data_IF_703728658277
#
_entry.id   IF_703728658277
#
_cell.length_a   1.000
_cell.length_b   1.000
_cell.length_c   1.000
_cell.angle_alpha   90.00
_cell.angle_beta   90.00
_cell.angle_gamma   90.00
#
_symmetry.space_group_name_H-M   'P 1'
#
loop_
_entity.id
_entity.type
_entity.pdbx_description
1 polymer ?
#
# COMPACT_ATOMS: atom_id res chain seq x y z
N UNK A 1 -12.38 23.68 2.72
CA UNK A 1 -13.45 23.69 2.52
C UNK A 1 -14.69 23.52 3.34
N UNK A 2 -15.69 23.96 3.20
CA UNK A 2 -16.90 23.68 4.09
C UNK A 2 -17.70 22.64 4.07
N UNK A 3 -17.85 21.91 2.68
CA UNK A 3 -18.53 20.99 2.10
C UNK A 3 -18.10 20.07 0.94
N UNK A 4 -18.75 18.93 1.88
CA UNK A 4 -17.64 17.77 0.53
C UNK A 4 -19.36 17.29 -0.33
N UNK A 5 -19.39 17.57 -2.05
CA UNK A 5 -20.92 16.86 -2.03
C UNK A 5 -20.47 15.34 -3.49
N UNK A 6 -20.95 14.51 -2.86
CA UNK A 6 -20.90 13.11 -3.89
C UNK A 6 -22.16 12.96 -4.58
N UNK A 7 -22.34 12.01 -5.58
CA UNK A 7 -23.12 11.15 -6.23
C UNK A 7 -24.40 10.38 -4.83
N UNK A 8 -25.87 10.84 -5.34
CA UNK A 8 -26.56 9.95 -4.50
C UNK A 8 -26.42 8.57 -4.93
N UNK A 9 -25.94 8.02 -6.19
CA UNK A 9 -26.11 6.79 -6.39
C UNK A 9 -25.19 5.63 -5.80
N UNK A 10 -25.11 4.13 -5.55
CA UNK A 10 -24.51 3.43 -5.07
C UNK A 10 -22.94 3.36 -5.20
N UNK A 11 -22.65 3.82 -3.63
CA UNK A 11 -21.25 4.06 -3.15
C UNK A 11 -20.17 3.09 -4.01
N UNK A 12 -18.69 3.47 -4.39
CA UNK A 12 -17.49 2.57 -4.63
C UNK A 12 -16.55 3.32 -3.58
N UNK A 13 -15.50 2.25 -4.03
CA UNK A 13 -14.11 2.33 -2.85
C UNK A 13 -13.27 3.80 -3.30
N UNK A 14 -13.45 4.47 -4.18
CA UNK A 14 -12.48 5.00 -4.77
C UNK A 14 -13.27 6.63 -4.08
N UNK A 15 -14.55 6.77 -4.17
CA UNK A 15 -15.48 7.88 -4.00
C UNK A 15 -15.25 8.14 -2.54
N UNK A 16 -15.13 6.99 -2.41
CA UNK A 16 -15.58 6.88 -0.20
C UNK A 16 -14.43 6.80 -0.13
N UNK A 17 -13.09 6.54 -0.51
CA UNK A 17 -11.95 6.38 0.21
C UNK A 17 -11.30 8.57 -0.61
N UNK A 18 -11.63 8.43 -1.60
CA UNK A 18 -11.28 10.13 -1.57
C UNK A 18 -12.56 11.20 -0.61
N UNK A 19 -13.55 10.97 -0.53
CA UNK A 19 -14.19 11.67 0.73
C UNK A 19 -13.13 11.49 2.31
N UNK A 20 -12.90 10.31 2.47
CA UNK A 20 -12.57 9.66 3.42
C UNK A 20 -10.88 11.06 3.69
N UNK A 21 -10.67 11.17 3.16
CA UNK A 21 -9.08 12.12 2.99
C UNK A 21 -9.37 13.52 3.12
N UNK A 22 -10.34 13.97 2.29
CA UNK A 22 -11.01 15.25 2.52
C UNK A 22 -11.77 15.88 3.52
N UNK A 23 -12.64 14.61 4.10
CA UNK A 23 -12.83 14.81 5.70
C UNK A 23 -11.34 14.83 6.87
N UNK A 24 -10.75 14.21 6.16
CA UNK A 24 -9.59 14.11 7.70
C UNK A 24 -8.76 15.45 7.42
N UNK A 25 -8.74 16.32 6.47
CA UNK A 25 -8.42 17.29 5.72
C UNK A 25 -8.78 18.52 6.34
N UNK A 26 -10.10 18.30 6.62
CA UNK A 26 -11.21 19.66 6.36
C UNK A 26 -12.26 19.52 7.68
N UNK A 27 -12.87 18.22 8.01
CA UNK A 27 -13.53 18.34 9.32
C UNK A 27 -14.91 18.83 8.67
N UNK A 28 -15.29 18.95 7.22
CA UNK A 28 -16.61 19.29 6.78
C UNK A 28 -17.37 18.54 6.97
N UNK A 29 -18.95 18.53 6.68
CA UNK A 29 -19.90 17.72 6.17
C UNK A 29 -19.83 17.31 5.24
N UNK A 30 -20.69 16.07 4.83
CA UNK A 30 -20.66 15.50 3.35
C UNK A 30 -22.36 15.59 3.37
N UNK A 31 -22.20 15.82 2.24
CA UNK A 31 -23.76 15.80 1.12
C UNK A 31 -23.37 14.62 0.08
N UNK A 32 -24.75 14.35 -0.34
CA UNK A 32 -25.08 13.35 -1.07
C UNK A 32 -26.21 13.39 -2.31
N UNK A 33 -26.14 14.25 -2.97
CA UNK A 33 -27.22 14.67 -4.47
C UNK A 33 -25.75 15.34 -5.32
N UNK A 34 -27.02 15.52 -6.31
CA UNK A 34 -26.08 16.81 -7.66
C UNK A 34 -25.62 17.42 -6.98
N UNK A 35 -24.55 18.08 -7.28
CA UNK A 35 -24.22 19.40 -7.17
C UNK A 35 -25.03 20.65 -7.96
N UNK A 36 -25.09 21.91 -7.45
CA UNK A 36 -25.24 23.00 -8.08
C UNK A 36 -24.46 23.47 -9.18
N UNK A 37 -24.68 24.45 -10.11
CA UNK A 37 -23.70 25.10 -10.57
C UNK A 37 -22.62 25.79 -10.24
N UNK A 38 -23.42 26.74 -8.87
CA UNK A 38 -22.48 27.66 -8.25
C UNK A 38 -21.67 26.57 -6.83
N UNK A 39 -22.29 25.49 -7.03
CA UNK A 39 -21.02 24.59 -5.87
C UNK A 39 -20.11 23.97 -7.05
N UNK A 40 -20.08 23.77 -8.43
CA UNK A 40 -18.62 23.62 -9.36
C UNK A 40 -18.17 24.98 -9.11
N UNK A 41 -18.38 26.27 -9.02
CA UNK A 41 -17.60 27.64 -9.54
C UNK A 41 -17.07 27.83 -7.58
N UNK A 42 -17.59 27.25 -6.70
CA UNK A 42 -17.16 27.47 -5.30
C UNK A 42 -16.24 26.72 -4.58
N UNK A 43 -14.52 27.13 -4.74
CA UNK A 43 -13.60 26.18 -4.31
C UNK A 43 -13.34 25.74 -2.97
N UNK A 44 -13.99 26.31 -2.55
CA UNK A 44 -14.85 25.50 -0.90
C UNK A 44 -15.60 24.78 -1.03
N UNK A 45 -16.57 24.23 -1.89
CA UNK A 45 -16.84 23.02 -1.94
C UNK A 45 -16.08 22.09 -2.70
N UNK A 46 -15.88 20.91 -2.10
CA UNK A 46 -15.15 19.71 -2.88
C UNK A 46 -16.63 19.41 -3.43
N UNK A 47 -16.17 19.04 -4.82
CA UNK A 47 -17.26 18.08 -5.80
C UNK A 47 -16.65 16.54 -6.21
N UNK A 48 -17.04 16.01 -5.44
CA UNK A 48 -16.43 14.28 -5.63
C UNK A 48 -16.96 12.80 -6.52
N UNK A 49 -16.52 12.75 -7.44
CA UNK A 49 -17.56 11.52 -8.17
C UNK A 49 -18.31 11.84 -8.71
N UNK A 50 -18.81 13.36 -9.25
CA UNK A 50 -19.90 14.10 -9.50
C UNK A 50 -20.12 15.55 -10.36
N UNK A 51 -20.13 15.61 -11.58
CA UNK A 51 -20.44 17.14 -12.18
C UNK A 51 -19.91 17.52 -13.30
N UNK A 52 -19.07 15.93 -14.02
CA UNK A 52 -19.04 16.05 -15.52
C UNK A 52 -17.56 17.17 -15.66
N UNK A 53 -16.70 17.12 -14.41
CA UNK A 53 -15.29 18.00 -14.69
C UNK A 53 -14.79 17.95 -13.44
N UNK A 54 -13.26 18.07 -14.06
CA UNK A 54 -12.23 17.60 -13.37
C UNK A 54 -11.33 19.30 -13.13
N UNK A 55 -11.39 19.90 -12.17
CA UNK A 55 -10.83 21.03 -12.20
C UNK A 55 -9.96 21.62 -10.70
N UNK A 56 -9.18 20.96 -10.44
CA UNK A 56 -8.35 21.06 -8.97
C UNK A 56 -8.39 22.03 -8.37
N UNK A 57 -8.52 23.49 -9.12
CA UNK A 57 -8.48 24.86 -8.71
C UNK A 57 -9.38 25.02 -8.39
N UNK A 58 -10.66 24.74 -8.32
CA UNK A 58 -12.18 24.49 -7.91
C UNK A 58 -12.53 23.33 -7.16
N UNK A 59 -11.58 22.71 -6.93
CA UNK A 59 -11.95 20.96 -5.97
C UNK A 59 -13.20 20.14 -6.44
N UNK A 60 -12.92 20.26 -8.26
CA UNK A 60 -14.06 19.59 -8.21
C UNK A 60 -13.27 18.24 -9.41
N UNK A 61 -13.36 17.07 -8.69
CA UNK A 61 -12.35 15.35 -9.09
C UNK A 61 -13.63 14.73 -9.41
N UNK A 62 -13.93 14.82 -10.76
CA UNK A 62 -14.94 13.66 -11.64
C UNK A 62 -14.27 13.40 -12.82
N UNK A 63 -13.96 11.94 -12.58
CA UNK A 63 -13.52 11.26 -13.79
C UNK A 63 -14.03 10.64 -15.21
N UNK A 64 -15.35 10.94 -15.02
CA UNK A 64 -16.58 10.29 -15.91
C UNK A 64 -16.58 10.97 -17.22
N UNK A 65 -15.84 12.35 -17.06
CA UNK A 65 -16.01 12.68 -18.62
C UNK A 65 -14.69 12.66 -19.06
N UNK A 66 -13.74 11.72 -18.75
CA UNK A 66 -12.26 11.22 -19.30
C UNK A 66 -12.74 10.30 -20.83
N UNK A 67 -12.25 10.14 -21.53
CA UNK A 67 -12.18 9.32 -23.21
C UNK A 67 -12.29 8.19 -22.70
N UNK A 68 -12.77 6.63 -23.47
CA UNK A 68 -12.55 5.44 -22.89
C UNK A 68 -10.85 5.30 -22.38
N UNK A 69 -10.23 5.62 -23.85
CA UNK A 69 -8.90 5.55 -24.06
C UNK A 69 -7.49 6.35 -22.95
N UNK A 70 -8.38 7.00 -22.08
CA UNK A 70 -7.30 7.69 -20.71
C UNK A 70 -7.04 6.43 -19.45
N UNK A 71 -6.00 6.68 -18.93
CA UNK A 71 -5.31 6.10 -18.19
C UNK A 71 -6.41 5.51 -17.41
N UNK A 72 -6.49 4.65 -16.32
CA UNK A 72 -6.95 4.59 -15.62
C UNK A 72 -7.02 5.21 -14.40
N UNK A 73 -7.93 5.87 -13.70
CA UNK A 73 -7.87 6.83 -12.69
C UNK A 73 -9.64 6.99 -12.05
N UNK A 74 -9.61 7.04 -11.19
CA UNK A 74 -10.84 7.23 -10.40
C UNK A 74 -10.58 8.75 -9.39
N UNK A 75 -11.77 8.85 -8.56
CA UNK A 75 -11.99 9.78 -7.73
C UNK A 75 -10.61 10.50 -6.78
N UNK A 76 -10.12 9.41 -5.83
CA UNK A 76 -9.32 8.88 -4.81
C UNK A 76 -7.61 9.39 -5.81
N UNK A 77 -7.89 9.21 -7.03
CA UNK A 77 -6.57 9.43 -7.94
C UNK A 77 -6.59 11.10 -8.22
N UNK A 78 -7.84 11.46 -8.48
CA UNK A 78 -7.66 13.02 -9.04
C UNK A 78 -7.02 13.91 -7.49
N UNK A 79 -8.09 13.36 -6.51
CA UNK A 79 -7.66 14.19 -5.12
C UNK A 79 -6.48 13.85 -4.37
N UNK A 80 -5.69 13.13 -4.55
CA UNK A 80 -4.13 12.61 -4.34
C UNK A 80 -3.22 13.26 -4.76
N UNK A 81 -3.59 13.66 -6.19
CA UNK A 81 -2.84 14.36 -7.31
C UNK A 81 -2.73 15.66 -6.97
N UNK A 82 -4.24 16.33 -6.89
CA UNK A 82 -4.29 17.12 -6.24
C UNK A 82 -3.56 17.98 -4.94
N UNK A 83 -3.40 16.61 -3.76
CA UNK A 83 -2.31 17.23 -3.25
C UNK A 83 -1.34 16.86 -3.04
N UNK A 84 -0.56 16.34 -4.22
CA UNK A 84 0.89 16.14 -4.60
C UNK A 84 1.60 14.61 -4.02
N UNK A 85 0.43 13.96 -3.53
CA UNK A 85 1.16 12.27 -2.95
C UNK A 85 0.30 11.29 -4.11
N UNK A 86 -0.35 11.44 -5.12
CA UNK A 86 -0.86 10.59 -5.93
C UNK A 86 0.57 9.68 -6.19
N UNK A 87 1.68 10.14 -6.99
CA UNK A 87 3.01 9.53 -6.98
C UNK A 87 3.53 8.43 -5.86
N UNK A 88 3.41 9.22 -4.52
CA UNK A 88 3.66 8.22 -3.34
C UNK A 88 3.08 7.11 -3.55
N UNK A 89 1.27 7.77 -3.84
CA UNK A 89 0.45 6.44 -3.20
C UNK A 89 0.83 5.14 -4.41
N UNK A 90 1.12 5.35 -5.68
CA UNK A 90 1.30 4.26 -6.66
C UNK A 90 2.27 3.37 -5.89
N UNK A 91 3.37 4.39 -5.53
CA UNK A 91 4.61 3.82 -5.27
C UNK A 91 3.84 2.58 -3.77
N UNK A 92 3.88 3.32 -2.79
CA UNK A 92 3.45 2.50 -1.55
C UNK A 92 2.41 2.19 -1.46
N UNK A 93 1.30 2.05 -1.76
CA UNK A 93 -0.55 1.21 -1.68
C UNK A 93 -0.28 0.53 -3.32
N UNK A 94 -0.21 -0.33 -3.15
CA UNK A 94 -0.03 -2.14 -4.53
C UNK A 94 -2.08 -2.28 -4.64
N UNK A 95 -2.50 -1.17 -4.10
CA UNK A 95 -4.04 -1.67 -4.04
C UNK A 95 -4.42 -0.28 -5.00
N UNK A 96 -4.01 0.76 -5.00
CA UNK A 96 -4.56 2.22 -5.88
C UNK A 96 -4.79 1.62 -7.17
N UNK A 97 -3.94 1.41 -7.94
CA UNK A 97 -3.65 1.03 -9.47
C UNK A 97 -5.41 0.05 -9.32
N UNK A 98 -5.24 -1.08 -8.79
CA UNK A 98 -6.29 -2.00 -8.66
C UNK A 98 -7.81 -1.20 -8.34
N UNK A 99 -7.96 -0.70 -7.69
CA UNK A 99 -9.09 0.51 -7.18
C UNK A 99 -9.16 1.51 -8.75
N UNK A 100 -8.24 1.97 -9.50
CA UNK A 100 -8.28 2.48 -10.71
C UNK A 100 -8.81 1.73 -11.76
N UNK A 101 -8.38 0.60 -11.69
CA UNK A 101 -8.63 -0.46 -12.74
C UNK A 101 -10.15 -1.08 -12.38
N UNK A 102 -10.47 -1.19 -11.76
CA UNK A 102 -11.65 -1.83 -10.94
C UNK A 102 -13.16 -0.54 -11.14
N UNK A 103 -12.99 0.60 -11.08
CA UNK A 103 -13.78 1.72 -11.33
C UNK A 103 -13.75 2.16 -12.64
N UNK A 104 -12.67 2.58 -13.35
CA UNK A 104 -12.94 2.81 -14.49
C UNK A 104 -12.95 1.46 -15.89
N UNK A 105 -12.37 0.82 -15.23
CA UNK A 105 -12.58 -0.77 -15.83
C UNK A 105 -13.78 -1.62 -15.69
N UNK A 106 -14.46 -1.40 -14.62
CA UNK A 106 -15.01 -3.08 -13.99
C UNK A 106 -14.36 -4.28 -14.12
N UNK A 107 -14.71 -4.68 -12.54
CA UNK A 107 -14.35 -6.44 -12.69
C UNK A 107 -13.39 -7.04 -13.52
N UNK A 108 -14.36 -7.52 -14.67
CA UNK A 108 -13.60 -8.74 -15.68
C UNK A 108 -12.33 -7.63 -16.22
N UNK A 109 -11.93 -6.90 -16.80
CA UNK A 109 -10.89 -6.09 -17.04
C UNK A 109 -9.74 -5.90 -16.03
N UNK A 110 -10.10 -5.18 -14.70
CA UNK A 110 -9.17 -5.72 -13.63
C UNK A 110 -9.00 -7.11 -13.25
N UNK A 111 -9.51 -7.67 -13.41
CA UNK A 111 -9.11 -10.20 -13.03
C UNK A 111 -7.98 -9.84 -14.53
N UNK A 112 -8.35 -9.74 -15.53
CA UNK A 112 -7.46 -9.64 -16.49
C UNK A 112 -6.53 -8.94 -16.38
N UNK A 113 -6.05 -7.57 -16.20
CA UNK A 113 -5.19 -7.07 -15.68
C UNK A 113 -4.20 -7.63 -14.72
N UNK A 114 -4.76 -8.21 -13.59
CA UNK A 114 -4.32 -9.04 -12.39
C UNK A 114 -3.73 -10.61 -13.06
N UNK A 115 -4.08 -10.79 -14.05
CA UNK A 115 -3.75 -12.25 -14.23
C UNK A 115 -4.52 -13.03 -13.11
N UNK A 116 -5.72 -12.81 -13.14
CA UNK A 116 -6.59 -13.79 -12.14
C UNK A 116 -8.08 -13.82 -12.80
N UNK A 117 -8.58 -14.85 -12.58
CA UNK A 117 -10.06 -15.08 -12.96
C UNK A 117 -10.49 -13.86 -12.08
N UNK A 118 -11.60 -13.70 -13.10
CA UNK A 118 -12.52 -12.81 -12.33
C UNK A 118 -13.42 -12.70 -11.53
N UNK A 119 -13.94 -13.93 -11.02
CA UNK A 119 -14.59 -14.66 -9.58
C UNK A 119 -13.11 -14.41 -8.12
N UNK A 120 -11.97 -14.09 -8.87
CA UNK A 120 -10.89 -14.03 -7.57
C UNK A 120 -11.07 -12.58 -6.53
N UNK A 121 -11.85 -11.42 -8.02
CA UNK A 121 -11.92 -10.18 -7.39
C UNK A 121 -13.22 -10.47 -6.11
N UNK A 122 -14.19 -11.20 -6.74
CA UNK A 122 -15.66 -11.10 -5.47
C UNK A 122 -15.18 -11.88 -4.37
N UNK A 123 -13.95 -12.28 -4.15
CA UNK A 123 -13.52 -13.86 -3.73
C UNK A 123 -12.67 -12.56 -2.02
N UNK A 124 -12.38 -11.62 -2.71
CA UNK A 124 -11.68 -10.96 -1.89
C UNK A 124 -12.51 -9.51 -1.32
N UNK A 125 -13.81 -9.84 -1.15
CA UNK A 125 -14.78 -8.82 -0.66
C UNK A 125 -14.50 -8.76 0.35
N UNK A 126 -14.41 -7.30 1.31
CA UNK A 126 -14.31 -7.45 2.31
C UNK A 126 -16.16 -7.15 3.09
N UNK A 127 -16.37 -7.81 3.89
CA UNK A 127 -17.84 -7.24 4.40
C UNK A 127 -17.47 -5.80 5.24
N UNK A 128 -16.89 -5.78 5.80
CA UNK A 128 -15.99 -4.27 6.69
C UNK A 128 -16.38 -3.65 5.46
N UNK A 129 -15.29 -3.69 4.15
CA UNK A 129 -15.73 -2.55 3.16
C UNK A 129 -17.15 -2.59 2.50
N UNK A 130 -17.96 -3.40 2.85
CA UNK A 130 -18.93 -3.65 2.00
C UNK A 130 -20.14 -3.07 2.75
N UNK A 131 -20.27 -3.19 4.33
CA UNK A 131 -20.61 -2.52 5.23
C UNK A 131 -20.72 -0.93 5.04
N UNK A 132 -19.59 -0.43 4.92
CA UNK A 132 -19.03 1.25 4.72
C UNK A 132 -19.61 1.55 3.82
N UNK A 133 -19.54 0.91 2.84
CA UNK A 133 -19.96 1.27 1.04
C UNK A 133 -21.49 1.25 1.16
N UNK A 134 -21.95 0.71 1.77
CA UNK A 134 -23.42 0.31 2.09
C UNK A 134 -24.42 1.69 2.89
N UNK A 135 -23.31 1.58 4.09
CA UNK A 135 -23.84 2.47 5.39
C UNK A 135 -23.75 4.13 4.63
N UNK A 136 -22.76 4.69 3.64
CA UNK A 136 -22.41 5.81 2.71
C UNK A 136 -23.59 5.75 1.78
N UNK A 137 -24.02 4.82 1.13
CA UNK A 137 -24.88 4.97 0.02
C UNK A 137 -26.33 4.94 0.76
N UNK A 138 -26.47 4.58 1.81
CA UNK A 138 -27.80 5.19 2.85
C UNK A 138 -27.97 6.38 2.82
N UNK A 139 -26.94 7.13 3.37
CA UNK A 139 -27.00 8.71 3.84
C UNK A 139 -26.84 9.73 2.59
N UNK A 140 -28.07 10.70 3.22
CA UNK A 140 -27.97 11.83 2.25
C UNK A 140 -27.14 13.06 2.63
N UNK A 141 -27.07 13.23 3.89
CA UNK A 141 -26.39 13.95 4.97
C UNK A 141 -25.40 13.02 5.68
N UNK A 142 -23.80 13.49 5.86
CA UNK A 142 -23.26 12.68 7.25
C UNK A 142 -22.44 13.94 7.46
N UNK A 143 -22.57 14.16 8.74
CA UNK A 143 -22.46 15.04 9.37
C UNK A 143 -21.11 14.74 10.64
N UNK A 144 -19.80 16.12 11.29
CA UNK A 144 -18.78 15.14 11.97
C UNK A 144 -19.30 14.51 13.63
N UNK A 145 -20.31 14.71 13.61
CA UNK A 145 -21.28 14.04 15.08
C UNK A 145 -21.73 12.44 14.75
N UNK A 146 -21.70 12.05 13.46
CA UNK A 146 -22.02 10.59 12.87
C UNK A 146 -21.05 10.03 13.28
N UNK A 147 -21.24 8.32 13.75
CA UNK A 147 -20.58 7.67 13.80
C UNK A 147 -19.99 6.70 12.55
N UNK A 148 -20.48 6.98 11.04
CA UNK A 148 -19.92 6.46 10.11
C UNK A 148 -18.56 7.68 10.05
N UNK A 149 -18.82 9.11 10.03
CA UNK A 149 -18.21 10.42 9.53
C UNK A 149 -16.75 9.87 10.60
N UNK A 150 -16.85 9.82 11.93
CA UNK A 150 -15.47 9.77 12.48
C UNK A 150 -14.88 8.11 11.98
N UNK A 151 -15.25 7.06 11.46
CA UNK A 151 -14.99 6.12 10.85
C UNK A 151 -13.75 6.50 9.40
N UNK A 152 -14.81 7.56 8.57
CA UNK A 152 -14.06 7.66 7.52
C UNK A 152 -12.82 8.57 7.78
N UNK A 153 -12.84 9.49 8.57
CA UNK A 153 -11.84 10.40 9.53
C UNK A 153 -11.23 9.15 9.62
N UNK A 154 -11.42 8.53 10.21
CA UNK A 154 -9.76 7.34 11.17
C UNK A 154 -8.95 6.90 9.78
N UNK A 155 -9.97 6.45 8.22
CA UNK A 155 -9.41 5.75 7.39
C UNK A 155 -8.62 6.96 6.61
N UNK A 156 -8.82 8.13 6.44
CA UNK A 156 -7.95 9.44 6.00
C UNK A 156 -7.27 9.80 6.44
N UNK A 157 -7.24 9.70 8.10
CA UNK A 157 -6.15 9.96 9.02
C UNK A 157 -4.79 8.80 8.53
N UNK A 158 -5.58 7.54 8.21
CA UNK A 158 -4.19 6.42 8.47
C UNK A 158 -3.72 6.67 6.98
N UNK A 159 -4.30 6.68 5.73
CA UNK A 159 -3.73 6.69 4.62
C UNK A 159 -3.07 7.99 4.39
N UNK A 160 -3.32 9.41 5.02
CA UNK A 160 -2.76 10.69 4.83
C UNK A 160 -1.21 10.31 5.64
N UNK A 161 -1.42 9.82 6.62
CA UNK A 161 -0.20 9.26 7.80
C UNK A 161 0.69 8.74 7.04
N UNK A 162 0.06 7.23 6.49
CA UNK A 162 1.05 6.08 6.08
C UNK A 162 1.67 6.94 4.57
N UNK A 163 1.26 7.70 3.47
CA UNK A 163 2.06 8.26 2.76
C UNK A 163 3.27 9.09 3.32
N UNK A 164 2.69 10.21 4.23
CA UNK A 164 3.81 11.16 4.99
C UNK A 164 4.73 9.77 5.67
N UNK A 165 4.53 8.91 5.97
CA UNK A 165 5.85 8.58 6.85
C UNK A 165 6.38 7.70 5.98
N UNK A 166 6.02 6.82 5.11
CA UNK A 166 6.35 5.96 4.08
C UNK A 166 7.65 6.30 2.96
N UNK A 167 7.52 7.90 2.93
CA UNK A 167 8.42 8.54 2.39
C UNK A 167 9.58 8.98 3.02
N UNK A 168 9.54 9.32 4.47
CA UNK A 168 10.18 9.26 5.74
C UNK A 168 11.26 8.28 6.02
N UNK A 169 10.51 7.00 5.57
CA UNK A 169 10.99 5.51 6.06
C UNK A 169 11.93 5.19 4.89
N UNK A 170 11.32 5.63 3.53
CA UNK A 170 12.32 5.10 2.19
C UNK A 170 13.31 6.04 2.29
N UNK A 171 13.60 6.89 2.65
CA UNK A 171 14.58 7.90 2.94
C UNK A 171 15.03 7.16 3.76
N UNK A 172 15.49 6.88 5.00
CA UNK A 172 15.65 6.44 6.28
C UNK A 172 16.37 5.20 5.95
N UNK A 173 15.57 3.89 5.17
CA UNK A 173 16.27 2.81 4.45
C UNK A 173 17.47 2.96 3.26
N UNK A 174 17.05 3.89 2.56
CA UNK A 174 17.96 4.50 1.19
C UNK A 174 19.35 4.52 1.88
N UNK A 175 19.62 5.21 2.96
CA UNK A 175 20.85 5.82 3.31
C UNK A 175 21.33 4.50 3.92
N UNK A 176 21.43 3.36 4.22
CA UNK A 176 21.39 2.59 5.07
C UNK A 176 21.75 1.13 3.78
N UNK A 177 20.95 0.50 3.87
CA UNK A 177 20.49 -0.66 3.37
C UNK A 177 21.61 -0.79 2.23
N UNK A 178 21.78 -2.30 2.04
CA UNK A 178 23.27 -2.58 1.46
C UNK A 178 22.66 -3.73 0.43
N UNK A 179 23.44 -3.53 -0.69
CA UNK A 179 23.00 -4.90 -1.24
C UNK A 179 24.14 -5.90 -1.42
N UNK A 180 23.90 -7.16 -1.03
CA UNK A 180 25.35 -8.06 -1.07
C UNK A 180 24.31 -9.36 -2.17
N UNK A 181 25.88 -9.71 -2.69
CA UNK A 181 26.10 -10.49 -3.75
C UNK A 181 26.53 -11.53 -3.51
N UNK A 182 26.18 -12.79 -2.76
CA UNK A 182 26.73 -14.16 -1.93
C UNK A 182 26.70 -14.48 -2.86
N UNK A 183 28.22 -15.20 -3.24
CA UNK A 183 28.54 -16.34 -4.11
C UNK A 183 28.19 -17.31 -3.34
N UNK A 184 27.60 -18.61 -4.08
CA UNK A 184 27.11 -20.00 -4.05
C UNK A 184 27.09 -21.15 -5.09
N UNK A 185 28.32 -21.42 -4.80
CA UNK A 185 28.73 -22.40 -6.10
C UNK A 185 29.03 -21.71 -7.68
N UNK A 186 28.15 -22.26 -8.57
CA UNK A 186 28.10 -20.92 -9.55
C UNK A 186 26.93 -20.52 -9.47
N UNK A 187 26.17 -20.33 -8.42
CA UNK A 187 25.16 -19.68 -7.88
C UNK A 187 25.51 -18.13 -7.41
N UNK A 188 24.44 -16.82 -7.19
CA UNK A 188 24.56 -15.63 -6.59
C UNK A 188 23.34 -15.26 -6.40
N UNK A 189 23.12 -15.24 -4.81
CA UNK A 189 22.33 -14.95 -3.98
C UNK A 189 22.26 -13.36 -3.81
N UNK A 190 21.53 -12.68 -4.30
CA UNK A 190 21.09 -11.10 -4.26
C UNK A 190 20.30 -11.18 -3.23
N UNK A 191 20.80 -10.66 -1.83
CA UNK A 191 20.43 -10.05 -0.54
C UNK A 191 20.61 -8.47 -0.27
N UNK A 192 19.20 -8.31 0.27
CA UNK A 192 19.39 -6.99 1.05
C UNK A 192 19.48 -6.98 2.41
N UNK A 193 20.74 -6.45 2.82
CA UNK A 193 21.05 -6.18 4.46
C UNK A 193 20.29 -4.64 4.97
N UNK A 194 19.81 -4.48 5.90
CA UNK A 194 19.19 -3.52 6.82
C UNK A 194 20.34 -3.49 8.25
N UNK A 195 21.65 -2.62 8.56
CA UNK A 195 22.06 -2.42 9.77
C UNK A 195 21.48 -1.71 10.89
N UNK A 196 21.32 -2.48 12.01
CA UNK A 196 21.07 -2.00 12.98
C UNK A 196 21.46 -0.60 13.53
N UNK A 197 20.44 0.20 13.24
CA UNK A 197 20.55 1.49 13.58
C UNK A 197 19.57 1.95 14.53
N UNK A 198 20.09 3.37 15.74
CA UNK A 198 19.49 3.53 16.91
C UNK A 198 18.01 4.47 16.32
N UNK A 199 16.93 4.19 16.49
CA UNK A 199 15.83 4.55 16.61
C UNK A 199 14.94 3.99 15.39
N UNK A 200 15.82 3.02 14.88
CA UNK A 200 14.44 1.75 13.69
C UNK A 200 13.60 1.47 14.68
N UNK A 201 12.36 1.89 13.69
CA UNK A 201 10.96 0.93 13.94
C UNK A 201 10.46 -0.21 13.54
N UNK A 202 9.37 -0.93 14.24
CA UNK A 202 9.02 -1.63 14.58
C UNK A 202 8.55 -2.76 13.46
N UNK A 203 8.38 -2.32 12.25
CA UNK A 203 8.59 -2.90 10.98
C UNK A 203 9.11 -3.08 9.90
N UNK A 204 10.68 -3.63 10.32
CA UNK A 204 11.74 -3.33 9.51
C UNK A 204 11.56 -4.02 7.93
N UNK A 205 10.59 -5.32 8.20
CA UNK A 205 10.66 -6.18 7.12
C UNK A 205 10.10 -5.52 6.03
N UNK A 206 8.47 -5.55 6.53
CA UNK A 206 7.79 -4.66 5.81
C UNK A 206 8.31 -3.08 4.75
N UNK A 207 9.46 -2.38 5.72
CA UNK A 207 9.84 -1.42 5.31
C UNK A 207 10.99 -2.11 3.99
N UNK A 208 11.17 -2.86 4.47
CA UNK A 208 12.85 -3.52 2.96
C UNK A 208 11.69 -3.82 1.96
N UNK A 209 10.76 -4.26 1.88
CA UNK A 209 9.99 -4.72 0.86
C UNK A 209 9.33 -3.86 0.21
N UNK A 210 8.94 -3.06 0.83
CA UNK A 210 8.28 -1.54 0.41
C UNK A 210 9.80 -0.68 -0.65
N UNK A 211 10.89 -0.75 0.03
CA UNK A 211 11.97 -0.27 -0.71
C UNK A 211 12.49 -1.16 -1.81
N UNK A 212 12.41 -2.50 -2.03
CA UNK A 212 12.41 -3.28 -2.91
C UNK A 212 11.17 -3.19 -4.13
N UNK A 213 10.11 -2.65 -4.16
CA UNK A 213 9.41 -2.34 -5.13
C UNK A 213 9.40 -1.28 -5.47
N UNK A 214 9.84 -0.31 -4.39
CA UNK A 214 10.31 1.39 -4.66
C UNK A 214 11.20 1.47 -5.85
N UNK A 215 11.99 0.83 -5.42
CA UNK A 215 13.90 0.60 -6.53
C UNK A 215 13.62 -0.50 -7.72
N UNK A 216 12.29 -0.82 -7.76
CA UNK A 216 12.36 -2.07 -9.16
C UNK A 216 13.44 -3.25 -9.07
N UNK A 217 13.64 -3.83 -7.64
CA UNK A 217 14.18 -4.69 -7.06
C UNK A 217 13.84 -5.88 -7.04
N UNK A 218 12.48 -5.91 -7.29
CA UNK A 218 11.86 -7.12 -7.17
C UNK A 218 12.38 -8.62 -7.55
N UNK A 219 12.56 -8.78 -8.99
CA UNK A 219 12.86 -10.06 -9.75
C UNK A 219 14.49 -9.93 -9.34
N UNK A 220 15.15 -9.29 -8.52
CA UNK A 220 16.52 -9.49 -8.25
C UNK A 220 16.76 -10.02 -6.74
N UNK A 221 16.55 -9.23 -5.98
CA UNK A 221 16.20 -9.87 -4.48
C UNK A 221 15.86 -10.83 -3.96
N UNK A 222 16.86 -11.86 -3.84
CA UNK A 222 16.01 -13.44 -2.73
C UNK A 222 15.88 -13.23 -1.38
N UNK A 223 16.79 -12.56 -0.58
CA UNK A 223 16.46 -12.59 0.79
C UNK A 223 16.28 -11.25 1.31
N UNK A 224 16.16 -11.00 2.52
CA UNK A 224 16.10 -9.73 3.60
C UNK A 224 16.16 -10.13 4.56
N UNK A 225 17.61 -9.86 4.98
CA UNK A 225 18.34 -9.49 6.25
C UNK A 225 17.88 -8.00 7.12
N UNK A 226 17.61 -8.08 8.18
CA UNK A 226 17.15 -6.98 8.83
C UNK A 226 17.17 -7.35 10.74
N UNK A 227 17.48 -6.18 11.53
CA UNK A 227 17.67 -6.45 12.82
C UNK A 227 16.51 -7.22 13.41
N UNK A 228 16.55 -8.13 14.32
CA UNK A 228 15.40 -8.34 15.12
C UNK A 228 14.85 -7.72 16.09
N UNK A 229 13.62 -7.75 16.21
CA UNK A 229 12.47 -6.77 17.63
C UNK A 229 12.87 -7.28 19.01
N UNK A 230 13.44 -8.51 18.95
CA UNK A 230 13.51 -9.24 20.59
C UNK A 230 15.01 -9.16 20.83
N UNK A 231 15.62 -9.30 20.42
CA UNK A 231 16.87 -9.40 20.50
C UNK A 231 18.33 -8.49 19.44
N UNK A 232 19.72 -8.60 20.13
CA UNK A 232 20.57 -8.02 19.51
C UNK A 232 21.00 -8.63 17.99
N UNK A 233 20.16 -9.93 17.66
CA UNK A 233 20.42 -10.62 16.48
C UNK A 233 19.73 -10.48 15.12
N UNK A 234 19.26 -10.80 13.84
CA UNK A 234 18.73 -10.51 12.75
C UNK A 234 18.12 -11.28 12.67
N UNK A 235 16.81 -11.06 12.11
CA UNK A 235 15.76 -11.96 10.98
C UNK A 235 16.43 -11.94 9.71
N UNK A 236 16.30 -12.86 8.84
CA UNK A 236 16.66 -13.54 7.92
C UNK A 236 15.71 -14.04 6.95
N UNK A 237 15.20 -13.46 6.00
CA UNK A 237 13.72 -14.15 5.68
C UNK A 237 13.76 -14.37 3.70
N UNK A 238 13.14 -14.80 3.47
CA UNK A 238 13.37 -15.03 1.45
C UNK A 238 12.27 -13.80 1.09
N UNK A 239 12.67 -13.10 0.22
CA UNK A 239 11.91 -12.21 -0.17
C UNK A 239 10.71 -13.00 -1.45
N UNK A 240 9.62 -12.32 -0.92
CA UNK A 240 8.18 -12.99 -2.29
C UNK A 240 8.35 -14.56 -2.29
N UNK A 241 8.60 -15.26 -1.55
CA UNK A 241 8.43 -17.04 -1.29
C UNK A 241 9.53 -17.46 -2.26
N UNK A 242 10.54 -16.57 -2.31
CA UNK A 242 12.00 -17.38 -3.25
C UNK A 242 12.29 -18.63 -2.86
N UNK A 243 12.12 -19.60 -4.39
CA UNK A 243 11.91 -20.87 -4.38
C UNK A 243 13.30 -21.63 -3.81
N UNK A 244 14.22 -21.06 -4.16
CA UNK A 244 15.58 -21.01 -3.86
C UNK A 244 15.93 -21.41 -2.17
N UNK A 245 15.54 -20.51 -1.63
CA UNK A 245 15.53 -20.28 -0.18
C UNK A 245 14.54 -21.61 1.20
N UNK A 246 15.29 -22.17 1.87
CA UNK A 246 14.58 -22.92 2.61
C UNK A 246 15.09 -22.47 3.90
N UNK A 247 15.03 -21.33 4.67
CA UNK A 247 15.45 -21.22 5.79
C UNK A 247 15.05 -22.70 7.26
N UNK A 248 14.57 -23.35 7.08
CA UNK A 248 14.24 -24.32 8.10
C UNK A 248 15.96 -25.18 8.10
N UNK A 249 16.25 -25.49 6.96
CA UNK A 249 17.92 -25.88 6.68
C UNK A 249 19.05 -25.10 7.76
N UNK A 250 18.74 -24.18 7.89
CA UNK A 250 19.42 -23.32 9.32
C UNK A 250 19.06 -23.84 10.88
N UNK A 251 18.29 -24.38 11.36
CA UNK A 251 17.58 -24.99 12.69
C UNK A 251 18.96 -25.33 13.38
N UNK A 252 19.51 -26.46 12.97
CA UNK A 252 20.68 -26.86 13.80
C UNK A 252 21.69 -26.13 14.22
N UNK A 253 21.87 -24.48 13.63
CA UNK A 253 23.00 -24.01 13.66
C UNK A 253 23.19 -23.22 14.99
N UNK A 254 23.82 -23.35 15.42
CA UNK A 254 24.01 -22.84 17.11
C UNK A 254 23.72 -21.70 17.66
N UNK A 255 23.63 -20.32 16.81
CA UNK A 255 23.60 -19.06 16.89
C UNK A 255 22.07 -18.78 16.29
N UNK A 256 21.08 -19.63 15.58
CA UNK A 256 20.06 -19.66 15.14
C UNK A 256 18.95 -20.31 16.02
N UNK A 257 18.25 -19.51 16.93
CA UNK A 257 16.84 -19.76 18.09
C UNK A 257 15.72 -19.78 17.58
N UNK A 258 15.57 -19.70 16.07
CA UNK A 258 13.88 -19.95 15.51
C UNK A 258 14.73 -19.73 14.11
N UNK A 259 13.64 -21.20 13.33
CA UNK A 259 14.09 -21.07 11.87
C UNK A 259 12.37 -21.82 11.84
N UNK A 260 11.51 -21.11 10.40
CA UNK A 260 10.42 -21.67 10.29
C UNK A 260 10.24 -22.76 9.64
N UNK A 261 9.24 -23.86 9.93
CA UNK A 261 9.11 -25.22 8.98
C UNK A 261 8.66 -24.99 7.79
N UNK A 262 8.41 -24.01 7.20
CA UNK A 262 8.08 -24.18 6.04
C UNK A 262 9.49 -23.03 5.38
N UNK A 263 10.56 -22.94 6.17
CA UNK A 263 11.43 -22.72 4.98
C UNK A 263 11.40 -20.75 4.47
N UNK A 264 10.15 -20.15 5.24
CA UNK A 264 10.16 -18.46 4.45
C UNK A 264 11.04 -17.74 5.84
N UNK A 265 11.88 -18.07 6.97
CA UNK A 265 12.48 -16.99 7.84
C UNK A 265 13.34 -17.51 8.30
N UNK A 266 14.15 -17.37 9.45
CA UNK A 266 15.01 -17.62 10.51
C UNK A 266 15.43 -16.39 11.43
N UNK A 267 15.26 -16.27 12.65
CA UNK A 267 16.06 -15.72 13.41
C UNK A 267 17.17 -16.06 14.50
N UNK A 268 18.27 -15.35 14.02
CA UNK A 268 19.71 -15.57 14.99
C UNK A 268 20.41 -14.39 15.57
N UNK A 269 21.05 -14.96 16.76
CA UNK A 269 22.19 -14.42 17.48
C UNK A 269 23.38 -13.34 16.43
N UNK A 270 23.38 -13.98 15.62
CA UNK A 270 24.74 -13.51 14.66
C UNK A 270 24.34 -12.55 14.14
N UNK A 271 25.54 -11.38 13.99
CA UNK A 271 25.60 -9.82 14.26
C UNK A 271 26.57 -9.40 13.11
N UNK A 272 27.59 -10.67 12.75
CA UNK A 272 28.54 -10.02 11.90
C UNK A 272 28.07 -10.39 10.07
N UNK A 273 28.52 -9.64 9.11
CA UNK A 273 28.16 -9.66 7.40
C UNK A 273 28.40 -11.14 7.11
N UNK A 274 29.75 -11.54 7.96
CA UNK A 274 30.50 -12.87 6.96
C UNK A 274 29.41 -14.03 7.77
N UNK A 275 29.23 -14.35 8.69
CA UNK A 275 27.89 -15.37 9.42
C UNK A 275 26.25 -14.88 8.69
N UNK A 276 26.32 -13.82 8.77
CA UNK A 276 24.60 -13.84 8.05
C UNK A 276 24.92 -14.58 6.83
N UNK A 277 25.50 -14.00 6.13
CA UNK A 277 25.65 -14.23 4.30
C UNK A 277 25.33 -15.87 4.58
N UNK A 278 26.69 -16.31 5.49
CA UNK A 278 27.10 -18.19 5.46
C UNK A 278 25.70 -18.77 5.90
N UNK A 279 24.65 -18.35 6.50
CA UNK A 279 23.30 -18.64 6.92
C UNK A 279 22.50 -18.24 5.90
N UNK A 280 22.77 -17.55 5.18
CA UNK A 280 21.76 -17.48 4.09
C UNK A 280 22.23 -18.47 2.99
N UNK A 281 23.83 -18.81 2.20
CA UNK A 281 23.80 -19.91 1.65
C UNK A 281 23.40 -20.91 2.34
N UNK A 282 23.50 -21.29 3.16
CA UNK A 282 23.29 -23.06 3.69
C UNK A 282 21.84 -23.03 3.42
N UNK A 283 20.63 -21.68 3.55
CA UNK A 283 19.48 -22.05 3.11
C UNK A 283 19.08 -21.67 1.54
N UNK A 284 20.43 -22.05 0.97
CA UNK A 284 20.01 -21.96 -0.58
C UNK A 284 20.27 -23.47 -1.11
N UNK A 285 19.24 -23.90 -1.55
CA UNK A 285 18.44 -25.37 -2.28
C UNK A 285 18.67 -25.28 -4.06
N UNK A 286 18.77 -25.58 -4.34
CA UNK A 286 19.02 -26.08 -6.10
C UNK A 286 17.35 -26.63 -6.65
N UNK A 287 16.79 -27.32 -5.16
CA UNK A 287 15.47 -27.85 -5.39
C UNK A 287 14.18 -27.51 -4.66
N UNK A 288 13.73 -26.79 -5.47
CA UNK A 288 12.41 -26.73 -4.90
C UNK A 288 11.49 -27.65 -3.61
#
# INVERSE_FOLDING_TARGET
MHTIVTHPGGAHKDDVLAVCVLVALHGCPIVRREPTPEELDDPLVAVVDIGGVHDPARSNFDHHHFPREHAPTCALSLVLEHLGLYQDALRFCDWLETAEWFDSRGPKKTGAWLGVPRRAISQLNSPIDMTLLRRFAQATRIEPSDPLYGFMRMVGDDLLEYLRVARERLDFIAQRVERWTIACGDDQIEALFLPRAEGATDDLSAMLGSYIRAHRLDQVIHAIVYPDRRGDGFGIGRYEDHPSLDFSRVEGQPDVHFAHKSGFMCKTSASTHARLQELVTIAWSRTP
#
